data_IF_833587340486
#
_entry.id   IF_833587340486
#
_cell.length_a   1.000
_cell.length_b   1.000
_cell.length_c   1.000
_cell.angle_alpha   90.00
_cell.angle_beta   90.00
_cell.angle_gamma   90.00
#
_symmetry.space_group_name_H-M   'P 1'
#
loop_
_entity.id
_entity.type
_entity.pdbx_description
1 polymer ?
#
# COMPACT_ATOMS: atom_id res chain seq x y z
N UNK A 1 5.17 -1.32 -11.68
CA UNK A 1 4.03 -2.44 -11.12
C UNK A 1 4.54 -2.83 -9.92
N UNK A 2 2.91 -3.23 -9.33
CA UNK A 2 3.62 -3.35 -7.66
C UNK A 2 4.06 -4.95 -7.82
N UNK A 3 4.97 -5.02 -6.75
CA UNK A 3 5.67 -6.03 -6.38
C UNK A 3 4.58 -7.68 -6.15
N UNK A 4 3.65 -7.56 -5.26
CA UNK A 4 2.70 -8.18 -4.87
C UNK A 4 1.44 -8.17 -5.60
N UNK A 5 1.13 -8.19 -6.82
CA UNK A 5 -0.35 -7.95 -7.38
C UNK A 5 -1.46 -9.16 -7.19
N UNK A 6 -0.92 -9.94 -6.90
CA UNK A 6 -1.55 -11.74 -7.07
C UNK A 6 -1.64 -11.56 -5.86
N UNK A 7 -1.18 -11.33 -4.66
CA UNK A 7 -1.83 -10.94 -2.98
C UNK A 7 -2.46 -9.36 -2.77
N UNK A 8 -1.99 -8.79 -3.47
CA UNK A 8 -3.39 -7.53 -3.49
C UNK A 8 -4.75 -8.34 -4.52
N UNK A 9 -4.53 -8.98 -5.75
CA UNK A 9 -5.76 -9.56 -6.11
C UNK A 9 -6.93 -10.36 -4.79
N UNK A 10 -5.89 -10.85 -4.38
CA UNK A 10 -6.82 -11.79 -3.08
C UNK A 10 -7.45 -11.24 -2.03
N UNK A 11 -6.97 -9.89 -1.68
CA UNK A 11 -7.45 -9.18 -1.14
C UNK A 11 -8.58 -8.33 -1.66
N UNK A 12 -8.36 -8.23 -2.96
CA UNK A 12 -9.68 -7.37 -3.83
C UNK A 12 -11.00 -8.60 -3.95
N UNK A 13 -10.57 -9.29 -4.46
CA UNK A 13 -11.95 -10.32 -4.22
C UNK A 13 -12.56 -10.73 -3.28
N UNK A 14 -11.92 -10.23 -2.12
CA UNK A 14 -13.08 -10.23 -0.67
C UNK A 14 -13.48 -9.38 -0.53
N UNK A 15 -12.51 -7.77 -0.64
CA UNK A 15 -13.28 -6.05 -0.94
C UNK A 15 -14.45 -6.67 -1.98
N UNK A 16 -14.34 -6.90 -3.01
CA UNK A 16 -15.49 -7.04 -3.78
C UNK A 16 -16.77 -7.76 -3.66
N UNK A 17 -16.75 -8.37 -2.94
CA UNK A 17 -18.16 -9.31 -2.13
C UNK A 17 -18.84 -8.66 -1.11
N UNK A 18 -18.09 -7.75 -0.63
CA UNK A 18 -18.90 -6.53 0.46
C UNK A 18 -19.63 -6.01 -0.36
N UNK A 19 -21.00 -5.58 0.63
CA UNK A 19 -21.71 -4.50 -0.06
C UNK A 19 -21.33 -3.40 0.53
N UNK A 20 -21.54 -2.04 -0.03
CA UNK A 20 -21.55 -0.36 0.22
C UNK A 20 -21.89 -0.54 2.20
N UNK A 21 -22.60 -1.19 2.57
CA UNK A 21 -23.04 -1.10 4.08
C UNK A 21 -21.98 -1.92 4.84
N UNK A 22 -21.13 -2.95 4.15
CA UNK A 22 -20.52 -4.02 4.95
C UNK A 22 -19.02 -2.98 4.81
N UNK A 23 -18.67 -2.62 4.09
CA UNK A 23 -17.71 -1.29 3.62
C UNK A 23 -17.66 -0.35 4.33
N UNK A 24 -18.43 0.35 4.72
CA UNK A 24 -18.87 1.65 6.05
C UNK A 24 -18.52 1.05 7.53
N UNK A 25 -19.28 -0.22 7.82
CA UNK A 25 -18.74 -1.14 9.06
C UNK A 25 -16.98 -1.01 9.33
N UNK A 26 -17.13 -2.06 8.36
CA UNK A 26 -15.39 -2.17 8.35
C UNK A 26 -14.99 -1.82 8.23
N UNK A 27 -14.67 -0.49 7.66
CA UNK A 27 -13.56 0.72 7.30
C UNK A 27 -13.87 2.16 8.14
N UNK A 28 -15.13 2.05 9.24
CA UNK A 28 -15.79 3.37 9.65
C UNK A 28 -15.39 4.41 8.61
N UNK A 29 -16.17 4.42 7.48
CA UNK A 29 -16.27 5.55 6.51
C UNK A 29 -18.12 5.28 6.59
N UNK A 30 -18.21 7.22 5.62
CA UNK A 30 -19.29 7.51 5.83
C UNK A 30 -20.15 6.78 4.42
N UNK A 31 -21.56 6.89 4.33
CA UNK A 31 -21.83 6.40 3.03
C UNK A 31 -21.52 6.43 2.17
N UNK A 32 -21.47 7.59 1.47
CA UNK A 32 -20.69 8.20 0.13
C UNK A 32 -19.29 7.60 -0.18
N UNK A 33 -18.62 7.50 0.65
CA UNK A 33 -17.16 6.91 0.40
C UNK A 33 -17.43 5.45 0.73
N UNK A 34 -18.12 4.75 1.22
CA UNK A 34 -17.99 3.32 1.02
C UNK A 34 -18.97 3.01 -0.01
N UNK A 35 -20.33 3.73 -0.89
CA UNK A 35 -20.32 3.71 -2.07
C UNK A 35 -19.09 3.80 -3.04
N UNK A 36 -18.46 4.68 -2.80
CA UNK A 36 -17.23 5.20 -3.80
C UNK A 36 -15.93 3.79 -3.89
N UNK A 37 -15.94 3.67 -2.90
CA UNK A 37 -15.05 2.18 -2.40
C UNK A 37 -15.58 1.36 -2.93
N UNK A 38 -16.57 0.90 -3.14
CA UNK A 38 -17.39 -0.59 -3.02
C UNK A 38 -17.34 -0.70 -5.16
N UNK A 39 -17.50 0.74 -5.68
CA UNK A 39 -17.19 1.03 -7.25
C UNK A 39 -15.78 0.75 -7.53
N UNK A 40 -15.02 1.52 -6.83
CA UNK A 40 -13.43 1.13 -7.24
C UNK A 40 -13.42 -0.25 -7.02
N UNK A 41 -14.00 -0.96 -6.00
CA UNK A 41 -13.19 -2.38 -5.99
C UNK A 41 -13.53 -3.47 -7.04
N UNK A 42 -15.36 -3.01 -7.68
CA UNK A 42 -15.20 -3.99 -8.27
C UNK A 42 -14.86 -3.57 -9.71
N UNK A 43 -14.90 -2.23 -10.11
CA UNK A 43 -13.73 -1.61 -11.20
C UNK A 43 -12.31 -2.39 -11.17
N UNK A 44 -11.51 -2.36 -9.90
CA UNK A 44 -10.68 -3.07 -9.50
C UNK A 44 -10.02 -4.07 -10.64
N UNK A 45 -9.12 -4.13 -11.59
CA UNK A 45 -7.99 -4.96 -12.99
C UNK A 45 -6.93 -5.49 -12.08
N UNK A 46 -6.70 -6.87 -12.63
CA UNK A 46 -5.76 -6.53 -13.05
C UNK A 46 -4.51 -6.49 -13.98
N UNK A 47 -4.91 -5.14 -14.96
CA UNK A 47 -4.25 -4.50 -15.96
C UNK A 47 -4.49 -3.18 -14.96
N UNK A 48 -2.76 -2.91 -14.74
CA UNK A 48 -2.83 -1.19 -14.24
C UNK A 48 -2.23 -0.89 -15.72
N UNK A 49 -3.05 0.34 -16.11
CA UNK A 49 -2.44 1.56 -17.39
C UNK A 49 -2.46 2.67 -17.00
N UNK A 50 -2.14 3.65 -17.68
CA UNK A 50 -2.69 4.82 -17.48
C UNK A 50 -3.84 5.60 -17.40
N UNK A 51 -5.05 4.99 -18.01
CA UNK A 51 -6.47 4.78 -17.98
C UNK A 51 -7.07 4.95 -16.77
N UNK A 52 -6.71 3.91 -15.56
CA UNK A 52 -7.18 2.96 -14.76
C UNK A 52 -6.10 3.39 -13.14
N UNK A 53 -4.68 4.00 -13.50
CA UNK A 53 -3.72 3.95 -12.35
C UNK A 53 -2.51 5.05 -12.48
N UNK A 54 -2.33 5.13 -11.38
CA UNK A 54 -1.00 6.54 -11.18
C UNK A 54 -0.33 5.98 -10.68
N UNK A 55 1.43 6.83 -10.73
CA UNK A 55 2.10 6.21 -10.11
C UNK A 55 2.40 6.77 -8.48
N UNK A 56 2.05 5.76 -7.26
CA UNK A 56 1.79 5.39 -6.61
C UNK A 56 2.32 6.78 -5.53
N UNK A 57 3.34 7.60 -5.76
CA UNK A 57 3.98 9.02 -5.16
C UNK A 57 2.58 9.91 -5.61
N UNK A 58 2.10 9.99 -6.78
CA UNK A 58 1.04 11.25 -6.73
C UNK A 58 -0.19 10.87 -6.96
N UNK A 59 -0.39 9.14 -6.19
CA UNK A 59 -1.79 9.14 -6.22
C UNK A 59 -2.08 8.95 -4.59
N UNK A 60 -0.72 8.91 -3.58
CA UNK A 60 -1.53 9.21 -2.45
C UNK A 60 -1.21 10.71 -1.87
N UNK A 61 -1.72 10.59 -0.74
CA UNK A 61 -2.53 11.97 -0.13
C UNK A 61 -1.95 12.34 0.92
N UNK A 62 -1.82 13.33 1.48
CA UNK A 62 -1.98 13.27 3.39
C UNK A 62 -0.81 13.89 3.67
N UNK A 63 -0.61 14.33 5.12
CA UNK A 63 0.20 15.47 5.95
C UNK A 63 1.93 14.68 5.12
N UNK A 64 2.26 13.52 4.98
CA UNK A 64 3.62 13.28 4.60
C UNK A 64 3.78 13.17 3.48
N UNK A 65 3.14 13.01 2.54
CA UNK A 65 2.98 13.74 0.75
C UNK A 65 2.97 15.04 0.52
N UNK A 66 1.87 15.76 1.35
CA UNK A 66 1.98 17.73 1.50
C UNK A 66 3.44 17.57 1.52
N UNK A 67 4.32 17.36 2.52
CA UNK A 67 5.71 17.50 3.25
C UNK A 67 6.38 17.33 1.83
N UNK A 68 6.70 16.28 1.22
CA UNK A 68 7.26 15.78 0.62
C UNK A 68 7.55 16.82 -1.08
N UNK A 69 5.67 16.83 -1.08
CA UNK A 69 5.80 18.22 -1.99
C UNK A 69 6.25 17.59 -3.54
N UNK A 70 5.76 16.45 -4.02
CA UNK A 70 6.60 15.23 -5.15
C UNK A 70 6.23 16.36 -6.56
N UNK A 71 5.11 16.99 -6.24
CA UNK A 71 5.19 18.01 -7.67
C UNK A 71 5.82 18.88 -8.69
N UNK A 72 6.37 19.03 -7.24
CA UNK A 72 8.33 20.36 -7.20
C UNK A 72 9.22 19.71 -7.00
N UNK A 73 9.08 18.44 -7.39
CA UNK A 73 10.64 17.56 -7.90
C UNK A 73 10.90 17.52 -8.72
N UNK A 74 12.44 17.65 -9.70
CA UNK A 74 12.94 17.69 -11.04
C UNK A 74 12.78 15.64 -11.16
N UNK A 75 13.40 15.22 -12.47
CA UNK A 75 13.02 13.87 -12.70
C UNK A 75 14.27 13.13 -11.65
N UNK A 76 15.59 13.79 -11.56
CA UNK A 76 16.84 13.24 -10.52
C UNK A 76 16.26 12.76 -9.41
N UNK A 77 15.59 13.89 -8.96
CA UNK A 77 14.67 13.79 -7.26
C UNK A 77 13.44 12.04 -7.18
N UNK A 78 12.72 12.26 -8.12
CA UNK A 78 12.11 11.19 -8.57
C UNK A 78 12.62 9.86 -8.72
N UNK A 79 13.92 10.19 -9.64
CA UNK A 79 14.93 8.96 -9.75
C UNK A 79 15.20 8.02 -8.39
N UNK A 80 15.65 9.09 -7.66
CA UNK A 80 16.41 8.98 -6.30
C UNK A 80 15.29 8.29 -5.75
N UNK A 81 14.24 9.06 -5.60
CA UNK A 81 13.03 8.41 -4.54
C UNK A 81 12.96 6.56 -4.97
N UNK A 82 12.60 7.02 -6.26
CA UNK A 82 12.15 5.51 -6.28
C UNK A 82 13.47 4.44 -6.42
N UNK A 83 14.09 4.73 -6.30
CA UNK A 83 15.53 3.89 -5.62
C UNK A 83 15.59 3.74 -4.20
N UNK A 84 15.52 4.86 -3.04
CA UNK A 84 15.18 4.81 -1.60
C UNK A 84 14.16 5.08 -1.04
N UNK A 85 13.02 5.13 -1.64
CA UNK A 85 11.49 5.39 -0.57
C UNK A 85 10.83 4.01 -1.14
N UNK A 86 10.06 4.02 0.06
CA UNK A 86 8.77 2.86 -0.13
C UNK A 86 7.70 2.91 0.34
N UNK A 87 7.03 2.63 0.19
CA UNK A 87 5.53 2.83 0.14
C UNK A 87 4.59 1.63 0.95
N UNK A 88 4.24 1.74 2.26
CA UNK A 88 3.43 0.49 2.76
C UNK A 88 2.43 1.19 2.45
N UNK A 89 1.74 -0.05 2.01
CA UNK A 89 -0.19 0.06 1.61
C UNK A 89 -0.58 -1.06 2.37
N UNK A 90 -1.70 -0.83 2.79
CA UNK A 90 -2.81 -1.80 3.12
C UNK A 90 -3.17 -2.98 1.75
N UNK A 91 -3.74 -2.50 0.70
CA UNK A 91 -3.74 -3.13 -0.23
C UNK A 91 -2.41 -4.00 -1.26
N UNK A 92 -1.88 -3.39 -1.46
CA UNK A 92 -0.54 -3.85 -2.04
C UNK A 92 0.42 -4.16 -1.25
N UNK A 93 1.22 -4.02 0.09
CA UNK A 93 1.97 -4.82 1.10
C UNK A 93 3.03 -3.28 0.44
N UNK A 94 3.70 -3.51 -0.30
CA UNK A 94 5.32 -2.21 -0.56
C UNK A 94 5.08 -1.64 -2.21
N UNK A 95 4.92 -0.81 -2.21
CA UNK A 95 5.39 -0.23 -3.35
C UNK A 95 6.58 0.86 -3.32
N UNK A 96 7.21 0.50 -4.73
CA UNK A 96 7.90 1.91 -4.89
C UNK A 96 7.09 3.13 -5.76
N UNK A 97 7.45 4.31 -5.55
CA UNK A 97 7.69 5.67 -5.65
C UNK A 97 6.15 5.77 -7.14
N UNK A 98 6.89 5.02 -8.20
CA UNK A 98 6.55 4.88 -9.97
C UNK A 98 5.66 4.07 -10.05
N UNK A 99 5.36 2.99 -8.58
CA UNK A 99 4.44 1.54 -9.06
C UNK A 99 2.76 2.41 -9.31
N UNK A 100 2.16 1.66 -10.81
CA UNK A 100 0.92 1.87 -11.05
C UNK A 100 -0.07 1.67 -9.98
N UNK A 101 -0.51 2.29 -9.02
CA UNK A 101 -1.81 1.69 -8.34
C UNK A 101 -3.22 2.71 -9.06
N UNK A 102 -3.74 2.21 -8.81
CA UNK A 102 -5.56 1.80 -9.08
C UNK A 102 -6.23 2.95 -7.69
N UNK A 103 -7.19 3.39 -7.68
CA UNK A 103 -7.64 3.93 -6.55
C UNK A 103 -8.60 2.94 -5.61
N UNK A 104 -8.06 3.32 -4.61
CA UNK A 104 -8.96 2.52 -3.11
C UNK A 104 -8.88 3.18 -1.71
N UNK A 105 -9.26 2.41 -1.30
CA UNK A 105 -9.03 2.58 0.45
C UNK A 105 -9.10 1.18 0.88
N UNK A 106 -8.16 1.08 1.95
CA UNK A 106 -7.49 0.17 2.54
C UNK A 106 -6.43 0.41 3.75
N UNK A 107 -6.88 0.64 4.92
CA UNK A 107 -5.64 0.99 6.03
C UNK A 107 -5.36 -0.34 6.20
N UNK A 108 -4.33 -0.16 6.86
CA UNK A 108 -3.58 -1.34 7.27
C UNK A 108 -4.10 -2.22 8.36
N UNK A 109 -4.96 -1.42 9.53
CA UNK A 109 -5.15 -1.51 10.60
C UNK A 109 -6.46 -2.27 10.45
N UNK A 110 -7.37 -2.31 9.31
CA UNK A 110 -8.79 -2.83 8.78
C UNK A 110 -8.83 -4.18 9.31
N UNK A 111 -9.67 -5.12 9.92
CA UNK A 111 -9.87 -5.98 10.11
C UNK A 111 -10.47 -7.21 9.65
N UNK A 112 -9.52 -7.45 8.52
CA UNK A 112 -9.87 -8.38 7.40
C UNK A 112 -9.17 -9.50 7.23
N UNK A 113 -9.83 -10.82 6.95
CA UNK A 113 -8.95 -12.06 7.08
C UNK A 113 -8.69 -12.31 5.55
N UNK A 114 -7.74 -12.72 5.58
CA UNK A 114 -6.85 -13.17 3.85
C UNK A 114 -6.49 -14.28 3.49
N UNK A 115 -6.78 -15.26 3.09
CA UNK A 115 -6.25 -16.70 2.84
C UNK A 115 -5.30 -17.80 4.45
N UNK A 116 -5.99 -17.41 5.14
CA UNK A 116 -5.36 -18.30 6.47
C UNK A 116 -5.03 -17.26 7.54
N UNK A 117 -4.54 -16.27 7.05
CA UNK A 117 -4.31 -14.84 7.79
C UNK A 117 -5.61 -14.33 8.44
N UNK A 118 -5.23 -13.92 10.25
CA UNK A 118 -6.05 -13.12 10.87
C UNK A 118 -6.66 -11.50 10.08
N UNK A 119 -5.38 -11.34 9.83
CA UNK A 119 -5.52 -9.61 9.69
C UNK A 119 -4.73 -9.31 8.58
N UNK A 120 -4.20 -8.16 8.09
CA UNK A 120 -3.42 -7.53 7.26
C UNK A 120 -1.66 -7.43 8.07
N UNK A 121 -1.86 -7.24 8.53
CA UNK A 121 -0.66 -7.26 9.36
C UNK A 121 0.48 -8.42 9.48
N UNK A 122 -0.41 -9.84 9.69
CA UNK A 122 -0.15 -11.15 9.44
C UNK A 122 0.19 -11.80 8.06
N UNK A 123 -0.79 -11.37 7.15
CA UNK A 123 -1.07 -11.00 5.74
C UNK A 123 0.39 -10.52 5.31
N UNK A 124 0.67 -9.60 5.44
CA UNK A 124 2.09 -8.97 4.56
C UNK A 124 3.10 -9.15 5.33
N UNK A 125 3.25 -9.85 6.56
CA UNK A 125 4.23 -8.89 7.64
C UNK A 125 5.48 -9.94 6.52
N UNK A 126 5.15 -11.02 6.57
CA UNK A 126 6.57 -12.00 6.12
C UNK A 126 7.01 -11.56 4.40
N UNK A 127 6.25 -11.02 3.64
CA UNK A 127 6.81 -10.40 2.40
C UNK A 127 7.28 -9.18 2.39
N UNK A 128 6.23 -8.26 3.22
CA UNK A 128 6.90 -6.96 3.17
C UNK A 128 8.18 -6.96 4.01
N UNK A 129 8.56 -7.33 5.05
CA UNK A 129 9.81 -7.52 5.82
C UNK A 129 10.83 -8.14 4.90
N UNK A 130 10.73 -9.36 4.02
CA UNK A 130 11.77 -9.73 2.99
C UNK A 130 12.15 -9.13 2.37
N UNK A 131 11.40 -8.37 1.31
CA UNK A 131 11.37 -7.40 0.22
C UNK A 131 11.86 -6.15 0.77
N UNK A 132 11.84 -6.04 2.33
CA UNK A 132 12.77 -4.25 2.77
C UNK A 132 14.17 -4.86 2.95
N UNK A 133 14.28 -6.36 3.18
CA UNK A 133 15.83 -6.77 4.06
C UNK A 133 16.69 -7.08 2.97
N UNK A 134 15.72 -7.49 1.75
CA UNK A 134 16.58 -7.81 0.26
C UNK A 134 17.21 -6.74 -0.54
N UNK A 135 16.05 -5.60 -0.20
CA UNK A 135 16.93 -4.43 -0.70
C UNK A 135 17.74 -3.55 0.11
N UNK A 136 17.82 -3.97 1.37
CA UNK A 136 18.49 -2.81 1.99
C UNK A 136 20.01 -3.52 1.74
N UNK A 137 21.05 -2.67 1.47
CA UNK A 137 22.43 -3.14 1.26
C UNK A 137 23.09 -2.67 3.04
N UNK A 138 24.05 -3.58 2.90
CA UNK A 138 24.66 -4.09 4.61
C UNK A 138 25.28 -1.96 5.34
N UNK A 139 25.51 -1.28 4.10
CA UNK A 139 25.83 -0.14 4.69
C UNK A 139 24.54 0.80 4.95
N UNK A 140 23.51 0.42 4.65
CA UNK A 140 22.23 1.45 4.65
C UNK A 140 21.68 1.18 5.63
N UNK A 141 20.93 2.09 6.44
CA UNK A 141 20.15 2.46 6.93
C UNK A 141 18.51 2.24 6.38
N UNK A 142 18.02 1.50 7.24
CA UNK A 142 16.08 2.41 7.12
C UNK A 142 15.77 3.14 8.21
N UNK A 143 15.12 4.31 7.79
CA UNK A 143 14.53 5.41 8.31
C UNK A 143 12.48 5.03 8.55
N UNK A 144 12.21 4.94 9.01
CA UNK A 144 11.31 4.98 9.02
C UNK A 144 9.86 6.36 9.62
N UNK A 145 10.02 6.91 8.15
CA UNK A 145 8.42 7.51 8.34
C UNK A 145 7.24 7.36 8.10
N UNK A 146 7.14 6.00 8.56
CA UNK A 146 5.37 5.61 8.39
C UNK A 146 4.86 5.68 9.56
N UNK A 147 3.55 6.12 9.72
CA UNK A 147 2.98 5.72 11.31
C UNK A 147 3.16 4.01 11.86
N UNK A 148 3.04 4.02 13.23
CA UNK A 148 3.18 3.17 13.96
C UNK A 148 2.40 2.00 13.50
N UNK A 149 0.81 2.32 12.87
CA UNK A 149 0.19 1.36 12.07
C UNK A 149 0.32 0.61 11.28
N UNK A 150 0.98 1.68 10.19
CA UNK A 150 1.71 1.25 8.41
C UNK A 150 2.93 0.28 8.94
N UNK A 151 3.64 1.05 9.89
CA UNK A 151 4.82 0.03 10.75
C UNK A 151 5.29 -1.35 11.40
N UNK A 152 3.98 -1.38 11.52
CA UNK A 152 3.68 -2.81 12.87
C UNK A 152 3.74 -4.42 11.39
N UNK A 153 3.11 -3.35 10.06
CA UNK A 153 2.82 -4.21 9.46
C UNK A 153 4.36 -5.49 8.71
N UNK A 154 6.26 -4.54 9.28
CA UNK A 154 7.34 -4.94 9.06
C UNK A 154 7.79 -5.72 10.67
N UNK A 155 7.98 -7.05 10.34
CA UNK A 155 9.03 -7.38 11.38
C UNK A 155 10.13 -7.15 11.40
N UNK A 156 10.49 -5.71 12.73
CA UNK A 156 12.02 -5.24 12.75
C UNK A 156 12.89 -6.25 12.89
N UNK A 157 12.51 -7.13 13.60
CA UNK A 157 13.67 -8.50 14.30
C UNK A 157 14.51 -8.97 12.69
N UNK A 158 13.86 -8.60 11.68
CA UNK A 158 14.37 -9.78 10.37
C UNK A 158 14.96 -8.54 9.31
N UNK A 159 15.03 -6.98 10.25
CA UNK A 159 15.38 -6.36 8.81
C UNK A 159 16.94 -6.51 9.24
N UNK A 160 17.60 -6.66 8.02
CA UNK A 160 19.35 -6.38 8.26
C UNK A 160 19.96 -5.44 8.21
N UNK A 161 19.58 -4.46 9.75
CA UNK A 161 20.27 -2.88 10.01
C UNK A 161 21.11 -3.45 10.72
N UNK A 162 22.31 -3.00 10.63
CA UNK A 162 23.16 -2.76 11.92
C UNK A 162 22.60 -1.22 12.44
#
# INVERSE_FOLDING_TARGET
MPKFLEKTLAINSILQQKSPSDLMKLQSISEKLSDLNWKRNLEFSRNHNDDNSRPAIFAFNGDVYDGLDVKTLDNKKIDFLQNKLRIISGLYGVLKPLDLIQPYRLEMGTKISVNGSSNLYEYWSNDVTKFLSDELLSSEFLLNLASNEYFSAIDKSKINSE
#
